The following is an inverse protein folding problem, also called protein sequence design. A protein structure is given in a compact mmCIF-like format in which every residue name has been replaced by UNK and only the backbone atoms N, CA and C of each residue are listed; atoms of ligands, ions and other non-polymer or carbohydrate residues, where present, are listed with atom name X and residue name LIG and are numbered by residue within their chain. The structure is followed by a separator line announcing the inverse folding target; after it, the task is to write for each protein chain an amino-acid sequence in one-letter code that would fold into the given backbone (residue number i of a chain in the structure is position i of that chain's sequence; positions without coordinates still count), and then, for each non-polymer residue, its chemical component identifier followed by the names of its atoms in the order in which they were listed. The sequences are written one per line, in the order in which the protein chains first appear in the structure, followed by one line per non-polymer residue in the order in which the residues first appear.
data_IF_933019178283
#
_entry.id   IF_933019178283
#
_cell.length_a   1.000
_cell.length_b   1.000
_cell.length_c   1.000
_cell.angle_alpha   90.00
_cell.angle_beta   90.00
_cell.angle_gamma   90.00
#
_symmetry.space_group_name_H-M   'P 1'
#
loop_
_entity.id
_entity.type
_entity.pdbx_description
1 polymer ?
#
# COMPACT_ATOMS: atom_id res chain seq x y z
N UNK A 1 8.89 16.92 25.48
CA UNK A 1 7.09 16.55 25.65
C UNK A 1 6.48 15.33 25.76
N UNK A 2 6.09 14.51 26.90
CA UNK A 2 5.65 13.21 27.14
C UNK A 2 5.17 12.66 25.64
N UNK A 3 4.56 12.91 25.14
CA UNK A 3 3.57 13.18 24.04
C UNK A 3 4.38 12.58 23.02
N UNK A 4 5.60 13.30 23.06
CA UNK A 4 6.66 13.36 21.38
C UNK A 4 7.31 11.79 21.53
N UNK A 5 7.92 11.47 22.81
CA UNK A 5 8.30 10.07 23.29
C UNK A 5 7.34 8.90 22.82
N UNK A 6 6.27 9.42 23.22
CA UNK A 6 5.61 7.98 23.08
C UNK A 6 5.04 8.09 21.77
N UNK A 7 5.27 8.76 20.76
CA UNK A 7 4.59 9.17 19.09
C UNK A 7 3.35 9.27 19.36
N UNK A 8 2.90 10.15 20.36
CA UNK A 8 1.29 10.14 19.79
C UNK A 8 1.11 11.57 19.55
N UNK A 9 2.41 12.57 18.83
CA UNK A 9 2.56 13.57 18.42
C UNK A 9 3.85 13.33 17.39
N UNK A 10 3.42 13.93 16.38
CA UNK A 10 4.80 13.85 15.41
C UNK A 10 4.68 15.63 15.19
N UNK A 11 5.93 16.27 15.45
CA UNK A 11 5.92 17.41 14.53
C UNK A 11 7.22 17.88 13.68
N UNK A 12 5.95 18.24 12.36
CA UNK A 12 6.78 18.21 11.49
C UNK A 12 7.37 19.96 10.86
N UNK A 13 8.30 19.58 10.87
CA UNK A 13 8.96 21.11 10.50
C UNK A 13 8.24 21.65 9.30
N UNK A 14 8.10 23.07 9.10
CA UNK A 14 7.20 23.65 8.07
C UNK A 14 7.77 24.23 6.30
N UNK A 15 9.95 24.07 6.53
CA UNK A 15 10.02 24.23 5.78
C UNK A 15 10.44 23.20 5.05
N UNK A 16 9.96 21.61 5.37
CA UNK A 16 9.99 20.76 3.80
C UNK A 16 8.90 20.51 3.36
N UNK A 17 7.27 21.23 3.35
CA UNK A 17 6.38 21.30 3.11
C UNK A 17 6.41 21.82 1.74
N UNK A 18 7.03 23.00 1.76
CA UNK A 18 7.48 23.65 0.64
C UNK A 18 7.80 22.82 -0.33
N UNK A 19 8.87 22.05 0.24
CA UNK A 19 9.50 21.81 -1.24
C UNK A 19 8.74 20.71 -1.68
N UNK A 20 7.97 19.80 -0.71
CA UNK A 20 7.27 18.61 -1.23
C UNK A 20 6.05 19.19 -1.75
N UNK A 21 5.49 19.97 -1.74
CA UNK A 21 4.28 21.07 -2.88
C UNK A 21 4.74 21.26 -4.02
N UNK A 22 5.95 21.81 -4.00
CA UNK A 22 6.56 21.59 -5.60
C UNK A 22 7.07 20.33 -6.38
N UNK A 23 7.10 19.38 -5.60
CA UNK A 23 7.48 18.24 -6.47
C UNK A 23 6.39 17.60 -6.92
N UNK A 24 4.99 17.78 -5.86
CA UNK A 24 3.72 17.04 -6.01
C UNK A 24 3.15 18.06 -7.83
N UNK A 25 3.74 19.16 -7.71
CA UNK A 25 2.82 19.98 -8.64
C UNK A 25 3.87 19.97 -10.15
N UNK A 26 5.15 19.73 -9.56
CA UNK A 26 5.93 19.24 -10.85
C UNK A 26 5.31 17.49 -11.83
N UNK A 27 5.10 16.75 -10.34
CA UNK A 27 4.85 15.11 -11.07
C UNK A 27 3.59 15.20 -11.28
N UNK A 28 2.73 16.04 -10.70
CA UNK A 28 1.01 15.90 -11.19
C UNK A 28 0.99 16.58 -12.80
N UNK A 29 1.96 17.28 -13.11
CA UNK A 29 2.11 17.85 -14.09
C UNK A 29 2.25 17.03 -15.40
N UNK A 30 3.96 15.73 -14.81
CA UNK A 30 4.43 15.61 -16.01
C UNK A 30 3.70 14.16 -16.06
N UNK A 31 3.21 13.78 -15.58
CA UNK A 31 2.52 12.42 -15.06
C UNK A 31 0.91 12.51 -15.32
N UNK A 32 0.25 13.22 -15.45
CA UNK A 32 -1.06 13.49 -15.56
C UNK A 32 -1.69 13.00 -14.25
N UNK A 33 -1.25 13.05 -13.49
CA UNK A 33 -1.92 12.05 -11.69
C UNK A 33 -2.98 13.42 -11.39
N UNK A 34 -3.92 12.32 -10.92
CA UNK A 34 -5.25 13.27 -10.07
C UNK A 34 -4.94 13.82 -8.68
N UNK A 35 -4.01 13.07 -8.54
CA UNK A 35 -3.84 13.12 -7.01
C UNK A 35 -2.22 12.66 -6.70
N UNK A 36 -0.98 13.15 -5.85
CA UNK A 36 -0.03 12.99 -5.34
C UNK A 36 0.31 13.75 -4.08
N UNK A 37 0.96 12.79 -2.91
CA UNK A 37 1.47 13.52 -1.75
C UNK A 37 2.85 13.17 -2.21
N UNK A 38 3.73 14.09 -1.54
CA UNK A 38 5.45 13.85 -1.55
C UNK A 38 5.60 13.60 0.10
N UNK A 39 6.25 12.92 0.60
CA UNK A 39 6.48 12.92 2.41
C UNK A 39 8.07 13.39 2.24
N UNK A 40 8.45 13.90 3.12
CA UNK A 40 9.94 14.10 3.83
C UNK A 40 10.25 12.90 4.09
N UNK A 41 11.47 12.77 3.54
CA UNK A 41 12.15 11.41 4.52
C UNK A 41 13.45 12.45 5.40
N UNK A 42 13.93 11.54 6.32
CA UNK A 42 15.18 11.70 7.47
C UNK A 42 16.33 12.47 6.34
N UNK A 43 16.39 11.33 5.22
CA UNK A 43 17.60 11.70 4.84
C UNK A 43 17.55 13.57 3.25
N UNK A 44 16.62 13.68 3.65
CA UNK A 44 16.04 15.00 2.60
C UNK A 44 16.67 16.10 3.69
N UNK A 45 17.25 16.15 4.59
CA UNK A 45 17.50 16.95 5.81
C UNK A 45 19.16 17.31 5.67
N UNK A 46 19.64 16.23 5.35
CA UNK A 46 21.08 15.77 5.38
C UNK A 46 22.10 16.32 4.43
N UNK A 47 22.46 17.41 4.23
CA UNK A 47 23.37 18.11 2.86
C UNK A 47 24.20 17.49 1.68
N UNK A 48 24.55 16.14 2.18
CA UNK A 48 25.23 15.61 2.11
C UNK A 48 24.88 13.88 1.18
N UNK A 49 23.61 14.36 0.86
CA UNK A 49 22.91 12.95 0.67
C UNK A 49 23.18 12.78 -1.29
N UNK A 50 23.43 11.93 -1.97
CA UNK A 50 23.33 11.55 -3.33
C UNK A 50 22.15 10.93 -3.44
N UNK A 51 22.03 10.58 -4.94
CA UNK A 51 20.64 9.99 -5.32
C UNK A 51 20.99 8.28 -4.65
N UNK A 52 22.36 7.80 -4.60
CA UNK A 52 22.42 6.70 -4.63
C UNK A 52 22.09 6.28 -3.00
N UNK A 53 22.51 7.47 -2.01
CA UNK A 53 21.99 7.28 0.12
C UNK A 53 21.18 7.35 -0.17
N UNK A 54 19.91 7.53 -0.87
CA UNK A 54 18.35 7.53 -0.58
C UNK A 54 17.82 6.87 -0.06
N UNK A 55 17.64 6.28 1.19
CA UNK A 55 16.89 5.51 1.36
C UNK A 55 15.94 5.23 1.84
N UNK A 56 14.86 5.42 1.04
CA UNK A 56 13.35 6.48 1.56
C UNK A 56 12.97 5.46 2.93
N UNK A 57 12.77 6.22 3.52
CA UNK A 57 12.08 6.57 4.84
C UNK A 57 10.62 5.80 5.08
N UNK A 58 10.80 3.92 4.68
CA UNK A 58 9.11 3.57 4.07
C UNK A 58 8.00 3.93 5.34
N UNK A 59 8.34 4.03 6.84
CA UNK A 59 8.04 4.94 7.57
C UNK A 59 6.79 5.93 6.86
N UNK A 60 7.27 6.90 6.75
CA UNK A 60 7.08 7.71 6.09
C UNK A 60 5.94 8.08 4.84
N UNK A 61 6.09 7.37 4.03
CA UNK A 61 5.56 6.51 2.79
C UNK A 61 4.26 5.91 3.17
N UNK A 62 4.51 5.06 4.60
CA UNK A 62 3.45 4.16 5.16
C UNK A 62 2.31 5.23 5.66
N UNK A 63 2.53 5.70 6.71
CA UNK A 63 1.46 6.62 7.23
C UNK A 63 0.76 7.26 6.42
N UNK A 64 1.34 8.12 5.34
CA UNK A 64 0.83 8.75 4.20
C UNK A 64 -0.42 7.90 3.90
N UNK A 65 0.19 6.95 3.30
CA UNK A 65 -0.38 5.62 2.72
C UNK A 65 -1.54 5.11 3.47
N UNK A 66 -1.51 5.13 4.83
CA UNK A 66 -2.90 4.50 5.79
C UNK A 66 -3.47 5.79 5.88
N UNK A 67 -3.27 7.09 5.92
CA UNK A 67 -4.20 8.26 5.89
C UNK A 67 -4.49 8.27 4.66
N UNK A 68 -4.24 8.43 3.74
CA UNK A 68 -4.82 8.23 2.15
C UNK A 68 -5.85 7.18 2.06
N UNK A 69 -5.49 6.11 2.42
CA UNK A 69 -7.08 4.88 2.71
C UNK A 69 -8.18 5.38 3.23
N UNK A 70 -7.85 5.66 4.66
CA UNK A 70 -8.79 5.96 5.44
C UNK A 70 -9.59 7.32 5.38
N UNK A 71 -9.01 8.22 4.54
CA UNK A 71 -9.75 9.19 3.79
C UNK A 71 -10.72 8.72 2.39
N UNK A 72 -10.00 7.40 1.85
CA UNK A 72 -11.02 6.94 0.96
C UNK A 72 -12.22 6.16 1.63
N UNK A 73 -11.94 5.62 2.66
CA UNK A 73 -12.84 4.82 3.94
C UNK A 73 -14.19 5.76 4.55
N UNK A 74 -13.63 6.94 5.00
CA UNK A 74 -14.07 7.38 5.91
C UNK A 74 -14.72 8.68 4.57
N UNK A 75 -14.26 9.31 4.11
CA UNK A 75 -14.71 10.57 3.10
C UNK A 75 -15.45 9.90 1.85
N UNK A 76 -14.87 9.51 1.09
CA UNK A 76 -15.46 8.86 -0.27
C UNK A 76 -16.13 7.42 0.20
N UNK A 77 -16.26 6.94 1.04
CA UNK A 77 -16.95 5.97 1.52
C UNK A 77 -16.64 4.34 0.54
N UNK A 78 -15.93 4.45 0.01
CA UNK A 78 -15.39 3.50 -0.37
C UNK A 78 -15.02 2.15 0.41
N UNK A 79 -15.47 0.97 0.19
CA UNK A 79 -15.94 -0.51 0.89
C UNK A 79 -14.59 -1.57 0.34
N UNK A 80 -14.80 -1.18 -0.90
CA UNK A 80 -13.41 -2.93 -1.33
C UNK A 80 -12.23 -2.04 -2.00
N UNK A 81 -11.15 -2.99 -1.65
CA UNK A 81 -9.82 -2.29 -1.92
C UNK A 81 -8.94 -3.64 -2.25
N UNK A 82 -8.19 -3.43 -3.37
CA UNK A 82 -7.50 -4.13 -3.92
C UNK A 82 -5.95 -4.45 -3.05
N UNK A 83 -5.30 -5.11 -2.71
CA UNK A 83 -4.13 -5.53 -1.83
C UNK A 83 -2.97 -6.03 -2.91
N UNK A 84 -2.06 -5.15 -3.70
CA UNK A 84 -0.87 -5.85 -3.43
C UNK A 84 0.42 -6.23 -2.56
N UNK A 85 1.04 -7.12 -2.79
CA UNK A 85 2.14 -7.47 -1.82
C UNK A 85 3.24 -6.37 -1.84
N UNK A 86 3.78 -5.87 -0.97
CA UNK A 86 4.73 -5.27 -0.49
C UNK A 86 5.40 -4.79 0.63
N UNK A 87 6.73 -4.35 1.05
CA UNK A 87 7.13 -4.05 2.62
C UNK A 87 6.25 -2.93 3.10
N UNK A 88 5.56 -2.08 1.81
CA UNK A 88 5.43 -0.72 2.20
C UNK A 88 4.00 -1.02 2.46
N UNK A 89 3.41 -1.89 1.59
CA UNK A 89 1.73 -1.96 1.72
C UNK A 89 1.84 -2.46 3.17
N UNK A 90 2.49 -3.50 3.54
CA UNK A 90 2.82 -4.42 5.04
C UNK A 90 2.87 -3.35 6.33
N UNK A 91 3.34 -2.56 5.94
CA UNK A 91 3.56 -1.22 7.06
C UNK A 91 2.42 -0.32 6.76
N UNK A 92 2.02 -0.20 6.12
CA UNK A 92 0.46 0.43 5.94
C UNK A 92 -0.31 -0.45 6.64
N UNK A 93 -0.45 -1.55 6.87
CA UNK A 93 -1.74 -2.40 7.22
C UNK A 93 -1.05 -2.30 8.65
N UNK A 94 -0.31 -2.43 9.08
CA UNK A 94 0.30 -2.01 10.91
C UNK A 94 -0.48 -0.68 10.89
N UNK A 95 -0.14 0.31 10.73
CA UNK A 95 -0.11 1.61 10.94
C UNK A 95 -1.71 2.13 10.91
N UNK A 96 -2.45 0.81 10.29
CA UNK A 96 -3.97 1.60 10.27
C UNK A 96 -4.53 1.21 11.76
N UNK A 97 -5.34 1.70 12.53
CA UNK A 97 -6.37 1.82 13.20
C UNK A 97 -7.29 0.24 13.18
N UNK A 98 -8.35 0.18 14.01
CA UNK A 98 -9.57 -0.40 13.75
C UNK A 98 -10.06 0.04 13.13
N UNK A 99 -10.55 -0.48 11.90
CA UNK A 99 -11.98 -0.24 10.90
C UNK A 99 -13.04 -0.60 11.33
N UNK A 100 -13.90 0.48 11.49
CA UNK A 100 -15.45 0.09 12.28
C UNK A 100 -16.43 -0.23 11.14
N UNK A 101 -15.98 0.35 10.09
CA UNK A 101 -17.04 0.08 9.08
C UNK A 101 -16.58 -1.41 8.25
N UNK A 102 -17.62 -2.22 7.36
CA UNK A 102 -17.74 -3.32 6.99
C UNK A 102 -16.49 -3.13 5.53
N UNK A 103 -15.13 -3.23 5.32
CA UNK A 103 -14.18 -3.09 4.27
C UNK A 103 -13.66 -3.76 4.08
N UNK A 104 -13.89 -4.47 2.70
CA UNK A 104 -13.37 -5.60 2.51
C UNK A 104 -11.96 -4.97 1.52
N UNK A 105 -11.07 -6.76 1.69
CA UNK A 105 -9.80 -6.51 1.01
C UNK A 105 -9.45 -7.54 0.27
N UNK A 106 -8.92 -7.61 -0.81
CA UNK A 106 -8.94 -8.73 -2.04
C UNK A 106 -7.46 -8.24 -2.72
N UNK A 107 -6.58 -9.73 -2.58
CA UNK A 107 -5.37 -9.79 -3.25
C UNK A 107 -5.80 -9.77 -4.42
N UNK A 108 -4.93 -9.19 -5.09
CA UNK A 108 -4.33 -8.51 -6.57
C UNK A 108 -3.29 -9.07 -7.15
N UNK A 109 -2.00 -9.61 -6.45
CA UNK A 109 -1.05 -10.08 -7.01
C UNK A 109 -0.92 -11.93 -6.90
N UNK A 110 -1.40 -12.45 -5.92
CA UNK A 110 -0.62 -13.65 -5.53
C UNK A 110 0.43 -13.87 -5.07
N UNK A 111 0.95 -15.13 -4.80
CA UNK A 111 2.36 -15.22 -3.77
C UNK A 111 3.27 -15.49 -4.88
N UNK A 112 4.37 -14.61 -4.26
CA UNK A 112 5.62 -14.07 -5.12
C UNK A 112 6.80 -15.06 -4.91
N UNK A 113 6.59 -15.75 -4.23
CA UNK A 113 7.66 -16.94 -3.17
C UNK A 113 7.13 -17.59 -2.44
N UNK A 114 7.74 -18.86 -2.33
CA UNK A 114 7.33 -19.89 -1.40
C UNK A 114 7.77 -19.57 0.62
N UNK A 115 8.64 -18.46 0.63
CA UNK A 115 8.60 -18.01 1.99
C UNK A 115 7.34 -16.75 2.53
N UNK A 116 7.54 -16.90 3.58
CA UNK A 116 6.76 -16.12 4.12
C UNK A 116 6.74 -14.31 3.65
N UNK A 117 8.65 -13.78 3.64
CA UNK A 117 8.48 -12.41 3.43
C UNK A 117 8.35 -11.54 2.79
N UNK A 118 7.60 -12.36 1.53
CA UNK A 118 6.94 -11.78 0.57
C UNK A 118 5.61 -11.82 0.53
N UNK A 119 4.79 -12.68 1.29
CA UNK A 119 3.43 -13.09 0.98
C UNK A 119 2.51 -12.21 1.45
N UNK A 120 1.78 -12.22 0.61
CA UNK A 120 0.49 -10.90 0.78
C UNK A 120 -0.65 -11.69 1.54
N UNK A 121 -0.45 -12.59 1.93
CA UNK A 121 -1.36 -12.80 3.69
C UNK A 121 -0.85 -12.34 4.71
N UNK A 122 0.63 -11.81 4.63
CA UNK A 122 0.81 -10.82 6.07
C UNK A 122 0.11 -9.49 5.82
N UNK A 123 -0.16 -8.92 4.91
CA UNK A 123 -1.05 -7.68 5.00
C UNK A 123 -2.33 -8.08 5.33
N UNK A 124 -2.48 -8.78 4.30
CA UNK A 124 -4.48 -9.44 4.34
C UNK A 124 -5.02 -9.96 5.74
N UNK A 125 -3.96 -10.85 6.52
CA UNK A 125 -3.80 -11.29 7.36
C UNK A 125 -4.43 -9.91 9.17
N UNK A 126 -3.08 -9.20 8.32
CA UNK A 126 -3.20 -7.69 9.67
C UNK A 126 -4.64 -6.96 9.68
N UNK A 127 -4.87 -7.05 8.24
CA UNK A 127 -6.07 -6.09 7.94
C UNK A 127 -8.05 -6.90 8.21
N UNK A 128 -7.54 -8.24 8.20
CA UNK A 128 -8.64 -9.43 8.84
C UNK A 128 -9.01 -9.15 9.67
N UNK A 129 -8.08 -8.49 11.00
CA UNK A 129 -8.24 -8.41 12.27
C UNK A 129 -8.94 -6.95 12.82
N UNK A 130 -8.38 -6.71 12.01
CA UNK A 130 -8.71 -4.62 12.49
C UNK A 130 -9.57 -4.10 10.84
N UNK A 131 -10.45 -4.75 10.42
CA UNK A 131 -11.86 -4.55 9.77
C UNK A 131 -12.87 -5.36 9.65
N UNK A 132 -14.07 -5.25 9.96
CA UNK A 132 -15.39 -5.74 10.11
C UNK A 132 -15.86 -6.82 8.93
N UNK A 133 -14.92 -6.18 7.81
CA UNK A 133 -15.18 -6.87 6.05
C UNK A 133 -14.47 -7.83 6.40
N UNK A 134 -14.54 -8.68 5.17
CA UNK A 134 -14.07 -9.57 4.36
C UNK A 134 -12.34 -9.11 4.14
N UNK A 135 -11.62 -10.24 3.70
CA UNK A 135 -10.61 -10.61 3.51
C UNK A 135 -10.36 -11.74 2.46
N UNK A 136 -10.22 -10.92 1.11
CA UNK A 136 -10.17 -12.76 -0.05
C UNK A 136 -8.72 -12.45 -0.76
N UNK A 137 -8.21 -13.91 -0.27
CA UNK A 137 -7.02 -14.24 -1.06
C UNK A 137 -6.78 -14.86 -2.16
N UNK A 138 -6.14 -14.53 -3.09
CA UNK A 138 -6.04 -14.99 -4.62
C UNK A 138 -5.69 -16.77 -4.53
N UNK A 139 -4.51 -16.54 -3.50
CA UNK A 139 -4.01 -17.63 -3.27
C UNK A 139 -3.31 -18.59 -4.98
N UNK A 140 -3.07 -17.34 -5.92
CA UNK A 140 -2.48 -17.57 -7.15
C UNK A 140 -1.02 -17.70 -7.08
N UNK A 141 -0.16 -18.58 -7.70
CA UNK A 141 1.30 -18.30 -8.33
C UNK A 141 1.13 -16.83 -8.70
N UNK A 142 2.31 -15.92 -8.67
CA UNK A 142 2.71 -14.62 -9.40
C UNK A 142 2.89 -14.78 -10.76
N UNK A 143 3.83 -16.03 -10.92
CA UNK A 143 4.16 -16.79 -12.52
C UNK A 143 3.26 -17.97 -12.24
N UNK A 144 3.20 -18.33 -13.60
CA UNK A 144 3.13 -19.56 -14.16
C UNK A 144 4.22 -20.12 -15.23
N UNK A 145 4.06 -21.49 -15.09
CA UNK A 145 5.14 -21.68 -15.79
C UNK A 145 4.75 -21.78 -17.36
N UNK A 146 3.19 -22.11 -17.37
CA UNK A 146 3.01 -21.97 -19.15
C UNK A 146 1.81 -21.56 -19.04
N UNK A 147 1.05 -20.79 -20.17
CA UNK A 147 -0.27 -20.19 -20.40
C UNK A 147 -1.52 -21.45 -20.30
N UNK A 148 -1.14 -22.37 -20.18
CA UNK A 148 -2.24 -23.31 -20.40
C UNK A 148 -2.22 -24.19 -18.81
N UNK A 149 -1.20 -24.44 -17.66
CA UNK A 149 -1.65 -23.86 -16.28
C UNK A 149 -2.11 -22.96 -15.61
N UNK A 150 -2.15 -21.71 -16.11
CA UNK A 150 -2.32 -20.40 -16.00
C UNK A 150 -3.60 -20.43 -16.37
N UNK A 151 -4.24 -20.75 -17.27
CA UNK A 151 -5.70 -20.86 -17.50
C UNK A 151 -6.44 -21.58 -16.96
N UNK A 152 -5.83 -23.20 -16.87
CA UNK A 152 -6.56 -23.96 -15.90
C UNK A 152 -7.23 -23.51 -14.13
N UNK A 153 -5.98 -23.03 -13.61
CA UNK A 153 -6.05 -22.51 -12.69
C UNK A 153 -7.20 -21.06 -12.86
N UNK A 154 -7.00 -20.33 -13.63
CA UNK A 154 -7.94 -18.97 -13.38
C UNK A 154 -9.62 -19.50 -13.62
N UNK A 155 -9.62 -20.77 -14.19
CA UNK A 155 -10.92 -21.26 -14.90
C UNK A 155 -11.71 -22.16 -13.35
N UNK A 156 -11.19 -22.30 -12.14
CA UNK A 156 -11.02 -22.94 -11.05
C UNK A 156 -12.56 -22.07 -10.42
N UNK A 157 -13.26 -22.75 -9.81
CA UNK A 157 -14.15 -21.74 -9.46
C UNK A 157 -14.23 -20.78 -8.43
N UNK A 158 -13.37 -21.46 -7.27
CA UNK A 158 -12.76 -19.97 -6.42
C UNK A 158 -11.70 -18.96 -6.76
N UNK A 159 -10.91 -18.95 -7.48
CA UNK A 159 -10.66 -18.06 -8.27
C UNK A 159 -11.42 -17.02 -9.05
N UNK A 160 -12.38 -17.21 -9.43
CA UNK A 160 -13.18 -16.84 -10.40
C UNK A 160 -14.08 -16.06 -9.21
N UNK A 161 -14.39 -16.64 -8.36
CA UNK A 161 -15.06 -15.71 -7.34
C UNK A 161 -14.26 -14.58 -6.35
N UNK A 162 -12.66 -15.14 -6.79
CA UNK A 162 -11.63 -13.72 -6.06
C UNK A 162 -11.99 -12.94 -6.86
N UNK A 163 -11.74 -12.84 -8.29
CA UNK A 163 -11.47 -12.08 -9.46
C UNK A 163 -12.56 -11.19 -9.48
N UNK A 164 -13.33 -11.97 -9.60
CA UNK A 164 -14.63 -11.19 -9.47
C UNK A 164 -15.06 -9.84 -8.79
N UNK A 165 -14.18 -10.39 -7.22
CA UNK A 165 -14.22 -9.39 -5.90
C UNK A 165 -13.21 -8.46 -6.34
N UNK A 166 -12.39 -8.81 -7.55
CA UNK A 166 -10.91 -7.95 -7.48
C UNK A 166 -11.40 -6.58 -8.66
N UNK A 167 -12.59 -7.18 -9.69
CA UNK A 167 -12.72 -6.34 -10.29
C UNK A 167 -13.95 -5.03 -9.69
N UNK A 168 -14.58 -5.30 -8.58
CA UNK A 168 -15.69 -4.39 -7.67
C UNK A 168 -14.94 -4.03 -6.72
N UNK A 169 -13.15 -3.87 -6.91
CA UNK A 169 -12.58 -2.61 -5.91
C UNK A 169 -12.41 -1.25 -6.42
N UNK A 170 -13.08 -0.38 -5.72
CA UNK A 170 -13.10 0.84 -5.67
C UNK A 170 -12.05 1.47 -6.20
N UNK A 171 -10.59 1.05 -5.29
CA UNK A 171 -9.27 1.26 -5.82
C UNK A 171 -8.42 -0.19 -4.74
N UNK A 172 -7.47 -0.23 -5.80
CA UNK A 172 -6.13 -1.07 -5.72
C UNK A 172 -5.10 -0.16 -5.29
N UNK A 173 -3.97 -0.64 -4.38
CA UNK A 173 -2.97 -0.33 -4.01
C UNK A 173 -1.98 -1.05 -4.39
N UNK A 174 -1.01 -0.59 -4.95
CA UNK A 174 -0.05 -1.07 -5.29
C UNK A 174 1.58 -0.51 -4.58
N UNK A 175 2.43 -1.02 -4.61
CA UNK A 175 3.64 -1.18 -4.19
C UNK A 175 4.47 -0.85 -5.74
N UNK A 176 5.17 -0.16 -5.60
CA UNK A 176 6.66 0.29 -7.15
C UNK A 176 7.57 -0.08 -5.67
N UNK A 177 8.60 -1.32 -7.14
CA UNK A 177 9.84 -1.66 -6.22
C UNK A 177 10.86 -1.29 -7.58
N UNK A 178 12.02 -1.32 -6.82
CA UNK A 178 12.83 -1.18 -7.48
C UNK A 178 13.29 -2.08 -8.71
N UNK A 179 13.76 -1.56 -9.92
CA UNK A 179 14.27 -2.70 -10.97
C UNK A 179 15.08 -3.06 -10.82
N UNK A 180 15.95 -2.71 -9.96
CA UNK A 180 17.41 -2.95 -9.17
C UNK A 180 17.50 -4.25 -8.27
N UNK A 181 16.51 -5.08 -7.69
CA UNK A 181 16.15 -6.03 -6.90
C UNK A 181 16.46 -5.44 -5.86
#
# INVERSE_FOLDING_TARGET
NDAEKRGSVKVFVEGSFDICRQYEELIKKRYGLKHIEVVPTESTFSKETTAETLDPDPLSIAYAGANTLLNKINIEKCRNFGWSTGSTNSKIANILPEIREPVSFVDTTGSLRNDLSFNPLLGLNTLSKKTQGKCYQLGAPYIFPSLSEKNKFFNLKFVKDVLKKEEECDYILLGIGSMKG
#
